data_IF_070955415987
#
_entry.id   IF_070955415987
#
_cell.length_a   1.000
_cell.length_b   1.000
_cell.length_c   1.000
_cell.angle_alpha   90.00
_cell.angle_beta   90.00
_cell.angle_gamma   90.00
#
_symmetry.space_group_name_H-M   'P 1'
#
loop_
_entity.id
_entity.type
_entity.pdbx_description
1 polymer ?
#
# COMPACT_ATOMS: atom_id res chain seq x y z
N UNK A 1 1.07 -11.30 -21.39
CA UNK A 1 0.09 -9.98 -22.16
C UNK A 1 -0.62 -9.41 -21.55
N UNK A 2 0.12 -8.49 -20.35
CA UNK A 2 -0.94 -7.82 -19.53
C UNK A 2 -2.16 -6.68 -20.23
N UNK A 3 -3.17 -7.24 -20.10
CA UNK A 3 -3.96 -6.29 -20.83
C UNK A 3 -4.34 -4.81 -19.67
N UNK A 4 -4.82 -3.48 -20.39
CA UNK A 4 -4.60 -2.78 -19.51
C UNK A 4 -5.86 -2.43 -19.28
N UNK A 5 -6.59 -2.51 -17.91
CA UNK A 5 -7.75 -2.49 -17.22
C UNK A 5 -8.44 -0.95 -17.66
N UNK A 6 -7.79 0.38 -18.32
CA UNK A 6 -8.26 1.32 -18.60
C UNK A 6 -9.09 1.28 -19.93
N UNK A 7 -8.90 0.25 -20.60
CA UNK A 7 -10.14 0.08 -21.88
C UNK A 7 -10.65 -0.70 -21.87
N UNK A 8 -11.34 -1.62 -20.59
CA UNK A 8 -12.50 -3.13 -20.85
C UNK A 8 -13.74 -2.20 -20.45
N UNK A 9 -14.24 -1.71 -21.40
CA UNK A 9 -15.75 -1.68 -20.82
C UNK A 9 -16.07 -2.40 -19.51
N UNK A 10 -17.36 -2.06 -18.94
CA UNK A 10 -18.17 -2.97 -17.99
C UNK A 10 -19.06 -4.12 -18.30
N UNK A 11 -19.39 -3.84 -19.27
CA UNK A 11 -20.25 -4.77 -20.14
C UNK A 11 -19.03 -5.94 -20.62
N UNK A 12 -17.71 -6.25 -21.06
CA UNK A 12 -16.74 -6.77 -21.21
C UNK A 12 -16.15 -7.93 -20.24
N UNK A 13 -16.17 -6.97 -18.93
CA UNK A 13 -16.55 -7.51 -17.65
C UNK A 13 -17.03 -8.07 -17.04
N UNK A 14 -18.31 -7.72 -17.12
CA UNK A 14 -19.48 -8.73 -16.98
C UNK A 14 -19.70 -9.99 -17.63
N UNK A 15 -19.66 -9.99 -19.12
CA UNK A 15 -19.39 -11.57 -19.92
C UNK A 15 -18.18 -12.54 -19.65
N UNK A 16 -16.95 -11.79 -19.15
CA UNK A 16 -16.07 -12.91 -18.61
C UNK A 16 -16.16 -13.50 -17.16
N UNK A 17 -16.41 -12.32 -16.76
CA UNK A 17 -17.30 -12.92 -15.19
C UNK A 17 -18.33 -13.98 -15.26
N UNK A 18 -19.44 -13.72 -16.13
CA UNK A 18 -20.28 -14.72 -16.31
C UNK A 18 -19.58 -16.33 -16.51
N UNK A 19 -18.76 -15.80 -17.78
CA UNK A 19 -17.67 -17.25 -18.17
C UNK A 19 -17.62 -17.60 -17.27
N UNK A 20 -16.64 -17.18 -16.52
CA UNK A 20 -15.65 -17.72 -15.37
C UNK A 20 -16.79 -18.36 -13.96
N UNK A 21 -17.83 -17.91 -13.77
CA UNK A 21 -18.39 -18.72 -12.97
C UNK A 21 -19.11 -19.53 -13.50
N UNK A 22 -19.45 -19.61 -14.18
CA UNK A 22 -20.16 -20.70 -15.15
C UNK A 22 -19.18 -21.75 -15.58
N UNK A 23 -18.15 -21.59 -15.73
CA UNK A 23 -16.66 -22.92 -15.79
C UNK A 23 -16.80 -23.26 -13.93
N UNK A 24 -16.31 -22.79 -13.13
CA UNK A 24 -16.55 -22.47 -12.02
C UNK A 24 -17.67 -23.32 -11.34
N UNK A 25 -18.79 -23.53 -11.72
CA UNK A 25 -20.01 -23.81 -11.06
C UNK A 25 -20.05 -25.15 -11.75
N UNK A 26 -19.91 -25.68 -13.48
CA UNK A 26 -20.25 -26.77 -14.16
C UNK A 26 -18.95 -27.31 -13.67
N UNK A 27 -18.11 -27.65 -12.28
CA UNK A 27 -17.42 -28.41 -11.94
C UNK A 27 -17.52 -29.32 -10.68
N UNK A 28 -19.15 -28.61 -10.40
CA UNK A 28 -19.53 -29.34 -9.02
C UNK A 28 -19.89 -30.08 -9.25
N UNK A 29 -20.07 -31.25 -8.39
CA UNK A 29 -20.99 -32.36 -8.67
C UNK A 29 -22.32 -32.47 -8.28
N UNK A 30 -23.14 -32.71 -9.47
CA UNK A 30 -24.73 -32.53 -8.75
C UNK A 30 -25.42 -31.14 -9.75
N UNK A 31 -24.61 -30.61 -10.33
CA UNK A 31 -24.99 -28.98 -10.68
C UNK A 31 -25.32 -29.71 -12.28
N UNK A 32 -26.83 -29.54 -12.40
CA UNK A 32 -27.67 -30.10 -13.74
C UNK A 32 -27.75 -29.01 -14.65
N UNK A 33 -28.15 -27.79 -14.28
CA UNK A 33 -28.26 -26.55 -15.12
C UNK A 33 -27.57 -25.54 -14.42
N UNK A 34 -27.49 -24.49 -15.47
CA UNK A 34 -26.69 -23.22 -15.20
C UNK A 34 -27.31 -22.32 -16.06
N UNK A 35 -27.93 -20.94 -15.75
CA UNK A 35 -28.67 -20.31 -16.26
C UNK A 35 -28.49 -18.84 -15.91
N UNK A 36 -27.24 -18.00 -16.84
CA UNK A 36 -27.12 -16.39 -16.33
C UNK A 36 -28.07 -15.75 -17.31
N UNK A 37 -28.21 -14.83 -16.36
CA UNK A 37 -29.22 -13.57 -16.92
C UNK A 37 -28.92 -12.48 -16.62
N UNK A 38 -29.41 -11.58 -17.52
CA UNK A 38 -29.09 -9.75 -17.03
C UNK A 38 -30.16 -9.41 -16.89
N UNK A 39 -30.53 -9.23 -15.29
CA UNK A 39 -31.47 -8.02 -14.89
C UNK A 39 -31.90 -6.85 -15.26
N UNK A 40 -33.05 -6.09 -15.26
CA UNK A 40 -33.15 -4.65 -15.57
C UNK A 40 -33.31 -4.00 -14.99
N UNK A 41 -33.38 -4.55 -13.38
CA UNK A 41 -33.40 -3.81 -12.14
C UNK A 41 -31.91 -3.55 -12.11
N UNK A 42 -31.81 -2.49 -11.03
CA UNK A 42 -30.38 -1.39 -10.41
C UNK A 42 -29.29 -2.42 -9.97
N UNK A 43 -29.73 -3.18 -9.10
CA UNK A 43 -29.36 -3.87 -8.13
C UNK A 43 -27.90 -4.65 -8.57
N UNK A 44 -27.94 -6.13 -9.04
CA UNK A 44 -27.49 -6.71 -9.63
C UNK A 44 -27.04 -6.87 -11.48
N UNK A 45 -25.63 -7.10 -11.51
CA UNK A 45 -25.24 -6.78 -13.22
C UNK A 45 -25.52 -7.85 -13.79
N UNK A 46 -25.17 -9.20 -12.82
CA UNK A 46 -25.58 -10.91 -13.17
C UNK A 46 -26.61 -11.78 -12.05
N UNK A 47 -27.25 -12.27 -12.45
CA UNK A 47 -28.51 -13.48 -11.91
C UNK A 47 -27.96 -14.36 -12.29
N UNK A 48 -26.98 -16.32 -11.64
CA UNK A 48 -26.82 -16.87 -12.05
C UNK A 48 -28.10 -18.16 -11.23
N UNK A 49 -29.07 -18.78 -11.96
CA UNK A 49 -29.74 -19.78 -11.56
C UNK A 49 -28.71 -21.18 -11.45
N UNK A 50 -28.60 -21.69 -9.83
CA UNK A 50 -27.66 -22.83 -10.18
C UNK A 50 -28.87 -23.84 -9.61
N UNK A 51 -29.62 -25.11 -10.55
CA UNK A 51 -30.07 -26.08 -10.32
C UNK A 51 -28.94 -27.25 -9.73
N UNK A 52 -29.21 -27.68 -8.03
CA UNK A 52 -28.60 -28.75 -7.79
C UNK A 52 -29.40 -29.60 -7.34
N UNK A 53 -29.36 -30.88 -7.82
CA UNK A 53 -30.60 -31.75 -7.21
C UNK A 53 -31.79 -31.31 -7.52
N UNK A 54 -32.43 -31.43 -6.77
CA UNK A 54 -34.05 -30.85 -7.10
C UNK A 54 -34.31 -29.04 -6.61
N UNK A 55 -33.08 -28.63 -5.59
CA UNK A 55 -32.86 -27.30 -5.38
C UNK A 55 -32.36 -26.34 -6.78
N UNK A 56 -33.30 -25.39 -6.88
CA UNK A 56 -32.77 -24.13 -7.53
C UNK A 56 -32.33 -23.00 -6.37
N UNK A 57 -31.01 -22.54 -6.94
CA UNK A 57 -30.74 -21.36 -6.19
C UNK A 57 -30.14 -20.13 -7.17
N UNK A 58 -30.38 -19.11 -6.42
CA UNK A 58 -30.17 -17.78 -7.54
C UNK A 58 -28.51 -17.03 -6.99
N UNK A 59 -27.57 -17.02 -7.64
CA UNK A 59 -26.62 -15.95 -7.34
C UNK A 59 -26.27 -14.72 -8.32
N UNK A 60 -26.69 -14.00 -6.70
CA UNK A 60 -26.91 -12.32 -7.52
C UNK A 60 -25.57 -11.58 -7.44
N UNK A 61 -25.25 -10.65 -8.49
CA UNK A 61 -23.72 -10.52 -8.98
C UNK A 61 -23.78 -9.19 -8.60
N UNK A 62 -22.94 -8.49 -8.19
CA UNK A 62 -22.49 -7.16 -8.69
C UNK A 62 -21.42 -6.67 -9.22
N UNK A 63 -20.93 -6.46 -10.37
CA UNK A 63 -19.48 -6.78 -11.26
C UNK A 63 -19.06 -4.85 -11.16
N UNK A 64 -17.57 -4.71 -10.53
CA UNK A 64 -17.49 -3.18 -10.54
C UNK A 64 -15.84 -4.00 -11.48
N UNK A 65 -15.80 -2.23 -11.91
CA UNK A 65 -14.66 -1.69 -12.61
C UNK A 65 -13.30 -2.15 -11.66
N UNK A 66 -13.24 -2.05 -10.22
CA UNK A 66 -12.41 -1.56 -9.12
C UNK A 66 -12.87 -2.26 -8.05
N UNK A 67 -12.15 -3.52 -8.02
CA UNK A 67 -12.08 -4.29 -6.77
C UNK A 67 -11.16 -4.17 -4.81
N UNK A 68 -11.68 -2.50 -4.88
CA UNK A 68 -10.93 -2.33 -3.96
C UNK A 68 -12.10 -2.27 -2.64
N UNK A 69 -11.77 -1.78 -1.42
CA UNK A 69 -13.01 -2.49 -0.59
C UNK A 69 -13.79 -1.58 -0.24
N UNK A 70 -13.78 0.03 -0.57
CA UNK A 70 -15.13 0.87 -0.49
C UNK A 70 -15.78 0.40 -1.88
N UNK A 71 -15.23 -0.43 -3.10
CA UNK A 71 -16.29 -0.50 -3.93
C UNK A 71 -17.10 -2.21 -3.60
N UNK A 72 -16.33 -3.22 -2.90
CA UNK A 72 -16.90 -4.54 -2.12
C UNK A 72 -17.75 -3.76 -1.12
N UNK A 73 -17.27 -3.26 -0.04
CA UNK A 73 -18.64 -2.64 0.81
C UNK A 73 -19.59 -1.93 -0.11
N UNK A 74 -20.00 -1.24 -0.88
CA UNK A 74 -21.13 -0.75 -1.20
C UNK A 74 -21.60 -1.48 -2.26
N UNK A 75 -21.09 -2.26 -3.10
CA UNK A 75 -21.59 -3.63 -4.10
C UNK A 75 -22.33 -4.76 -2.88
N UNK A 76 -21.34 -5.21 -1.92
CA UNK A 76 -21.95 -6.26 -1.11
C UNK A 76 -23.87 -5.80 -0.54
N UNK A 77 -23.54 -4.31 0.24
CA UNK A 77 -24.47 -3.97 1.00
C UNK A 77 -25.83 -3.87 -0.05
N UNK A 78 -25.90 -3.50 -1.84
CA UNK A 78 -26.72 -3.08 -2.31
C UNK A 78 -27.69 -4.71 -2.63
N UNK A 79 -26.34 -5.70 -2.51
CA UNK A 79 -26.81 -7.54 -3.06
C UNK A 79 -27.29 -7.36 -1.60
N UNK A 80 -27.27 -7.49 -0.32
CA UNK A 80 -27.76 -7.97 0.94
C UNK A 80 -29.09 -7.22 0.98
N UNK A 81 -29.22 -5.84 0.72
CA UNK A 81 -30.45 -5.40 0.40
C UNK A 81 -31.49 -5.88 -0.59
N UNK A 82 -31.07 -6.59 -1.69
CA UNK A 82 -32.04 -7.39 -2.63
C UNK A 82 -32.48 -8.67 -1.81
N UNK A 83 -31.72 -9.29 -1.15
CA UNK A 83 -31.78 -10.65 -1.02
C UNK A 83 -32.94 -10.84 0.33
N UNK A 84 -32.70 -9.55 1.11
CA UNK A 84 -33.23 -9.49 2.02
C UNK A 84 -34.79 -9.26 1.85
N UNK A 85 -35.26 -8.58 0.59
CA UNK A 85 -36.30 -8.25 -0.04
C UNK A 85 -37.02 -9.40 -0.90
N UNK A 86 -36.11 -10.69 -1.22
CA UNK A 86 -36.64 -11.67 -2.15
C UNK A 86 -37.35 -12.65 -1.28
N UNK A 87 -38.15 -13.06 -1.95
CA UNK A 87 -38.80 -14.85 -1.68
C UNK A 87 -37.97 -15.76 -1.79
N UNK A 88 -36.95 -15.40 -2.81
CA UNK A 88 -36.10 -16.53 -2.83
C UNK A 88 -34.83 -16.41 -2.64
N UNK A 89 -34.54 -17.88 -2.07
CA UNK A 89 -33.16 -17.89 -1.34
C UNK A 89 -32.22 -17.58 -2.65
N UNK A 90 -30.86 -16.23 -2.34
CA UNK A 90 -30.38 -15.18 -3.24
C UNK A 90 -29.09 -15.39 -2.33
N UNK A 91 -27.80 -15.45 -3.14
CA UNK A 91 -26.53 -15.44 -2.41
C UNK A 91 -25.84 -14.56 -3.45
N UNK A 92 -25.43 -13.61 -2.40
CA UNK A 92 -24.28 -12.42 -3.00
C UNK A 92 -23.23 -12.22 -3.32
N UNK A 93 -22.70 -12.11 -4.65
CA UNK A 93 -21.38 -12.13 -5.27
C UNK A 93 -21.03 -10.90 -5.26
N UNK A 94 -19.72 -10.73 -5.27
CA UNK A 94 -19.07 -9.41 -5.59
C UNK A 94 -17.88 -9.84 -6.84
N UNK A 95 -17.99 -8.79 -7.63
CA UNK A 95 -16.86 -9.43 -8.64
C UNK A 95 -16.46 -8.10 -9.31
N UNK A 96 -15.07 -8.17 -9.44
CA UNK A 96 -14.09 -7.13 -10.34
C UNK A 96 -13.02 -8.00 -10.86
N UNK A 97 -12.43 -7.13 -11.65
CA UNK A 97 -11.04 -7.26 -12.81
C UNK A 97 -10.13 -8.28 -11.88
N UNK A 98 -9.72 -7.82 -10.06
CA UNK A 98 -8.90 -8.35 -9.53
C UNK A 98 -9.65 -7.75 -8.12
N UNK A 99 -9.59 -8.75 -7.29
CA UNK A 99 -10.13 -8.21 -5.58
C UNK A 99 -8.79 -8.45 -4.76
N UNK A 100 -8.46 -7.25 -3.95
CA UNK A 100 -7.99 -6.94 -3.24
C UNK A 100 -8.03 -8.17 -2.13
N UNK A 101 -7.13 -8.32 -1.31
CA UNK A 101 -7.17 -9.20 0.10
C UNK A 101 -8.45 -8.42 0.77
N UNK A 102 -8.09 -6.94 1.22
CA UNK A 102 -9.28 -6.36 2.15
C UNK A 102 -10.31 -6.12 1.59
N UNK A 103 -10.51 -6.28 0.34
CA UNK A 103 -11.89 -6.45 -0.35
C UNK A 103 -12.40 -7.79 0.04
N UNK A 104 -12.26 -8.82 -0.05
CA UNK A 104 -11.90 -9.77 -0.02
C UNK A 104 -12.64 -10.66 1.31
N UNK A 105 -11.85 -9.89 2.48
CA UNK A 105 -12.22 -10.06 3.92
C UNK A 105 -13.55 -9.26 4.10
N UNK A 106 -14.12 -8.00 3.57
CA UNK A 106 -15.33 -7.53 3.55
C UNK A 106 -16.12 -8.57 2.89
N UNK A 107 -16.04 -9.15 2.48
CA UNK A 107 -16.91 -10.15 1.53
C UNK A 107 -17.60 -11.59 2.18
N UNK A 108 -15.81 -11.86 3.07
CA UNK A 108 -16.39 -13.04 3.79
C UNK A 108 -17.14 -12.44 4.97
N UNK A 109 -16.67 -11.54 6.23
CA UNK A 109 -17.18 -10.77 7.15
C UNK A 109 -19.10 -10.99 7.05
N UNK A 110 -18.89 -10.30 6.04
CA UNK A 110 -20.47 -10.45 5.17
C UNK A 110 -21.46 -11.70 4.60
N UNK A 111 -20.87 -12.60 4.78
CA UNK A 111 -21.45 -13.74 3.72
C UNK A 111 -21.88 -13.83 2.46
N UNK A 112 -20.98 -12.76 1.92
CA UNK A 112 -21.11 -12.57 0.17
C UNK A 112 -19.57 -13.90 -0.05
N UNK A 113 -19.92 -14.08 -1.54
CA UNK A 113 -19.08 -14.93 -2.01
C UNK A 113 -18.08 -13.33 -2.94
N UNK A 114 -16.94 -13.96 -3.37
CA UNK A 114 -16.47 -12.80 -4.44
C UNK A 114 -15.76 -13.79 -5.78
N UNK A 115 -15.71 -13.55 -6.84
CA UNK A 115 -14.41 -13.43 -7.70
C UNK A 115 -14.29 -12.90 -8.95
N UNK A 116 -12.79 -12.80 -9.02
CA UNK A 116 -12.45 -11.83 -10.34
C UNK A 116 -11.45 -12.78 -11.15
N UNK A 117 -11.50 -12.14 -12.41
CA UNK A 117 -10.70 -12.22 -13.42
C UNK A 117 -9.30 -12.63 -13.13
N UNK A 118 -8.47 -12.76 -12.29
CA UNK A 118 -7.52 -13.75 -12.37
C UNK A 118 -7.54 -14.38 -11.91
N UNK A 119 -8.70 -15.09 -11.44
CA UNK A 119 -9.08 -16.16 -10.69
C UNK A 119 -8.63 -16.97 -9.85
N UNK A 120 -9.14 -15.61 -9.19
CA UNK A 120 -9.17 -16.06 -6.86
C UNK A 120 -10.68 -15.76 -7.28
N UNK A 121 -11.08 -16.68 -6.43
CA UNK A 121 -12.54 -16.24 -5.78
C UNK A 121 -13.14 -17.23 -4.61
N UNK A 122 -14.07 -17.07 -3.99
CA UNK A 122 -14.73 -17.41 -2.61
C UNK A 122 -16.00 -17.75 -3.36
N UNK A 123 -17.08 -18.97 -3.38
CA UNK A 123 -18.30 -19.42 -3.40
C UNK A 123 -18.92 -20.36 -2.46
N UNK A 124 -19.52 -19.82 -1.50
CA UNK A 124 -20.13 -20.72 -0.45
C UNK A 124 -21.69 -20.76 -0.11
N UNK A 125 -22.06 -21.56 -0.68
CA UNK A 125 -23.84 -21.80 -0.82
C UNK A 125 -24.77 -22.99 -0.59
N UNK A 126 -25.46 -22.94 -0.18
CA UNK A 126 -26.23 -24.83 0.04
C UNK A 126 -25.13 -25.50 -0.09
N UNK A 127 -24.15 -26.01 0.78
CA UNK A 127 -23.20 -27.35 0.24
C UNK A 127 -22.20 -27.26 -1.22
N UNK A 128 -22.01 -26.35 -1.43
CA UNK A 128 -21.02 -25.36 -2.83
C UNK A 128 -20.39 -24.90 -2.05
N UNK A 129 -18.89 -25.56 -1.95
CA UNK A 129 -17.29 -24.57 -1.42
C UNK A 129 -16.63 -24.85 -2.66
N UNK A 130 -16.42 -23.74 -3.27
CA UNK A 130 -15.30 -23.11 -4.38
C UNK A 130 -14.54 -22.18 -4.05
N UNK A 131 -13.40 -22.60 -3.43
CA UNK A 131 -12.33 -21.21 -3.09
C UNK A 131 -11.17 -21.68 -4.22
N UNK A 132 -10.71 -20.94 -4.35
CA UNK A 132 -9.44 -20.32 -5.59
C UNK A 132 -8.69 -19.28 -4.84
N UNK A 133 -7.68 -19.34 -3.78
CA UNK A 133 -6.56 -17.79 -3.50
C UNK A 133 -4.97 -18.22 -4.56
N UNK A 134 -4.59 -16.84 -4.04
CA UNK A 134 -3.22 -16.57 -4.48
C UNK A 134 -2.79 -16.31 -5.77
N UNK A 135 -4.13 -16.75 -6.78
CA UNK A 135 -3.30 -15.87 -8.11
C UNK A 135 -3.14 -14.28 -8.46
N UNK A 136 -1.79 -13.86 -9.03
CA UNK A 136 -1.58 -12.15 -8.92
C UNK A 136 -2.42 -11.58 -9.67
N UNK A 137 -2.38 -10.63 -9.30
CA UNK A 137 -3.14 -9.46 -10.10
C UNK A 137 -2.82 -9.38 -11.69
N UNK A 138 -3.94 -10.20 -12.91
CA UNK A 138 -3.10 -9.62 -14.36
C UNK A 138 -3.69 -8.22 -14.75
N UNK A 139 -4.29 -7.89 -13.96
CA UNK A 139 -5.16 -6.30 -14.20
C UNK A 139 -4.24 -5.50 -13.61
N UNK A 140 -3.11 -5.47 -13.36
CA UNK A 140 -2.46 -4.55 -12.99
C UNK A 140 -2.30 -3.59 -13.71
N UNK A 141 -3.10 -2.20 -13.78
CA UNK A 141 -2.32 -1.21 -14.77
C UNK A 141 -1.10 -0.46 -13.57
N UNK A 142 -0.15 -1.11 -14.29
CA UNK A 142 1.44 -0.65 -13.75
C UNK A 142 1.20 0.62 -13.63
N UNK A 143 0.55 1.66 -13.97
CA UNK A 143 -0.14 3.19 -13.51
C UNK A 143 -0.74 3.16 -12.12
N UNK A 144 -1.17 2.29 -11.88
CA UNK A 144 -2.03 2.93 -10.70
C UNK A 144 -1.15 2.45 -9.13
N UNK A 145 -0.94 1.00 -8.89
CA UNK A 145 -0.39 0.55 -8.12
C UNK A 145 1.51 1.26 -8.19
N UNK A 146 2.10 1.42 -8.88
CA UNK A 146 3.18 2.62 -9.24
C UNK A 146 2.94 3.88 -9.06
N UNK A 147 1.80 4.03 -8.94
CA UNK A 147 1.28 5.91 -9.26
C UNK A 147 1.31 6.59 -7.37
N UNK A 148 0.71 5.33 -6.53
CA UNK A 148 0.86 5.38 -5.09
C UNK A 148 2.03 6.09 -4.12
N UNK A 149 3.19 4.68 -4.55
CA UNK A 149 5.02 5.15 -4.29
C UNK A 149 5.48 5.10 -5.13
N UNK A 150 5.46 6.10 -6.20
CA UNK A 150 6.49 7.10 -7.04
C UNK A 150 6.89 8.14 -5.84
N UNK A 151 7.61 8.79 -6.54
CA UNK A 151 8.48 10.10 -6.16
C UNK A 151 7.25 11.11 -5.27
N UNK A 152 6.31 11.72 -6.37
CA UNK A 152 5.79 12.94 -5.98
C UNK A 152 4.59 12.49 -5.39
N UNK A 153 3.99 11.18 -5.28
CA UNK A 153 2.79 10.69 -4.47
C UNK A 153 3.51 10.25 -2.95
N UNK A 154 4.59 9.76 -2.86
CA UNK A 154 5.35 9.87 -1.38
C UNK A 154 5.87 11.03 -0.88
N UNK A 155 5.93 12.13 -1.40
CA UNK A 155 5.63 13.27 -0.63
C UNK A 155 4.60 13.39 0.05
N UNK A 156 3.61 13.90 -0.69
CA UNK A 156 2.04 13.37 -0.24
C UNK A 156 1.80 12.30 1.00
N UNK A 157 2.43 11.32 1.11
CA UNK A 157 2.52 9.74 1.51
C UNK A 157 3.01 10.59 3.61
N UNK A 158 4.38 11.27 3.15
CA UNK A 158 5.01 11.34 4.15
C UNK A 158 4.39 13.03 4.69
N UNK A 159 4.03 13.93 4.10
CA UNK A 159 3.23 14.84 4.91
C UNK A 159 1.82 14.16 5.74
N UNK A 160 1.20 13.37 4.88
CA UNK A 160 -0.11 12.42 6.17
C UNK A 160 0.05 11.98 6.97
N UNK A 161 1.54 10.85 6.69
CA UNK A 161 1.91 10.38 7.88
C UNK A 161 2.86 10.75 9.15
N UNK A 162 3.17 12.05 8.43
CA UNK A 162 4.19 12.80 9.77
C UNK A 162 3.11 13.65 10.87
N UNK A 163 1.51 13.95 10.62
CA UNK A 163 0.47 13.70 11.22
C UNK A 163 -1.10 13.35 10.79
N UNK A 164 -0.89 11.92 11.31
CA UNK A 164 -2.37 11.66 11.15
C UNK A 164 -3.81 11.79 11.07
N UNK A 165 -3.67 12.76 12.29
CA UNK A 165 -4.77 13.17 12.46
C UNK A 165 -5.30 14.31 12.34
N UNK A 166 -4.56 15.35 11.49
CA UNK A 166 -4.60 16.27 10.88
C UNK A 166 -5.29 16.61 9.63
N UNK A 167 -6.47 17.05 9.74
CA UNK A 167 -7.60 17.28 8.38
C UNK A 167 -6.91 18.23 7.73
N UNK A 168 -6.13 17.84 6.47
CA UNK A 168 -5.84 18.48 5.64
C UNK A 168 -6.66 19.05 3.99
N UNK A 169 -6.36 20.27 4.23
CA UNK A 169 -7.10 20.84 2.66
C UNK A 169 -6.41 19.94 1.93
N UNK A 170 -6.64 20.22 0.52
CA UNK A 170 -5.81 19.42 -0.51
C UNK A 170 -5.11 20.48 -0.88
N UNK A 171 -5.36 22.19 -1.13
CA UNK A 171 -3.75 23.03 -1.41
C UNK A 171 -2.83 23.28 -0.10
N UNK A 172 -2.92 23.10 0.45
CA UNK A 172 -2.23 23.03 2.07
C UNK A 172 -1.40 21.93 2.11
N UNK A 173 -1.95 20.89 1.85
CA UNK A 173 -1.23 19.63 1.04
C UNK A 173 -0.38 19.45 0.12
N UNK A 174 -0.99 20.39 -0.73
CA UNK A 174 -0.14 20.51 -2.37
C UNK A 174 1.04 21.40 -1.72
N UNK A 175 0.75 22.64 -0.86
CA UNK A 175 1.75 23.38 -0.68
C UNK A 175 3.21 22.66 0.48
N UNK A 176 2.63 21.70 1.03
CA UNK A 176 3.44 21.31 2.40
C UNK A 176 4.40 19.90 1.87
N UNK A 177 3.56 19.37 0.74
CA UNK A 177 4.00 18.24 0.16
C UNK A 177 4.97 18.64 -1.11
N UNK A 178 5.24 19.88 -1.81
CA UNK A 178 5.53 20.25 -2.71
C UNK A 178 5.12 19.79 -4.49
N UNK A 179 4.07 19.76 -4.10
CA UNK A 179 3.37 18.96 -5.66
C UNK A 179 2.02 19.60 -5.85
N UNK A 180 1.46 19.31 -7.55
CA UNK A 180 0.19 19.93 -8.16
C UNK A 180 -0.77 18.93 -6.88
N UNK A 181 -1.37 20.22 -7.13
CA UNK A 181 -2.74 19.78 -5.94
C UNK A 181 -3.67 18.35 -7.29
N UNK A 182 -3.21 18.53 -8.47
CA UNK A 182 -3.88 17.22 -9.32
C UNK A 182 -3.04 15.83 -9.24
N UNK A 183 -1.74 16.01 -8.25
CA UNK A 183 -0.96 14.63 -7.51
C UNK A 183 -2.14 14.77 -6.64
N UNK A 184 -2.20 15.68 -5.72
CA UNK A 184 -2.70 15.49 -4.10
C UNK A 184 -4.27 14.84 -4.60
N UNK A 185 -5.02 15.01 -5.39
CA UNK A 185 -6.21 14.70 -5.69
C UNK A 185 -6.01 12.87 -6.13
N UNK A 186 -4.70 12.60 -6.82
CA UNK A 186 -4.89 11.31 -7.66
C UNK A 186 -4.58 10.76 -6.02
N UNK A 187 -3.49 10.74 -5.04
CA UNK A 187 -3.31 10.01 -4.03
C UNK A 187 -4.31 10.08 -2.95
N UNK A 188 -5.68 11.12 -2.51
CA UNK A 188 -6.64 11.16 -2.06
C UNK A 188 -7.76 10.06 -2.95
N UNK A 189 -7.71 10.48 -3.66
CA UNK A 189 -8.41 8.98 -4.65
C UNK A 189 -8.28 7.49 -3.89
N UNK A 190 -7.00 7.25 -4.51
CA UNK A 190 -6.29 6.14 -4.13
C UNK A 190 -6.42 5.44 -2.90
N UNK A 191 -6.48 6.38 -1.61
CA UNK A 191 -6.18 6.19 -0.35
C UNK A 191 -7.69 5.85 0.27
N UNK A 192 -8.75 6.40 -0.35
CA UNK A 192 -10.40 6.71 0.07
C UNK A 192 -11.07 5.02 -0.72
N UNK A 193 -9.96 4.63 -2.02
CA UNK A 193 -10.69 3.76 -2.41
C UNK A 193 -10.29 2.45 -1.89
N UNK A 194 -9.02 2.50 -0.83
CA UNK A 194 -8.48 1.55 0.01
C UNK A 194 -8.97 1.84 1.59
N UNK A 195 -9.88 2.36 1.75
CA UNK A 195 -10.90 2.83 2.91
C UNK A 195 -9.37 3.02 4.32
N UNK A 196 -8.71 3.85 3.67
CA UNK A 196 -7.59 3.84 4.15
C UNK A 196 -7.48 5.71 4.51
N UNK A 197 -8.22 6.36 4.02
CA UNK A 197 -8.77 8.03 4.61
C UNK A 197 -9.82 8.31 3.70
N UNK A 198 -10.70 9.05 4.59
CA UNK A 198 -11.67 9.90 4.09
C UNK A 198 -11.61 11.52 3.77
N UNK A 199 -12.59 11.68 3.30
CA UNK A 199 -12.62 13.40 2.82
C UNK A 199 -13.69 13.88 3.01
N UNK A 200 -13.93 14.96 3.89
CA UNK A 200 -14.86 15.34 4.55
C UNK A 200 -14.61 16.73 4.10
N UNK A 201 -16.11 17.84 4.50
CA UNK A 201 -16.01 19.34 4.48
C UNK A 201 -14.73 19.42 5.00
N UNK A 202 -14.18 19.29 6.26
CA UNK A 202 -12.94 20.03 7.00
C UNK A 202 -11.61 19.34 6.22
N UNK A 203 -11.59 18.46 5.44
CA UNK A 203 -10.27 18.39 4.46
C UNK A 203 -10.09 16.26 4.59
N UNK A 204 -9.01 16.45 3.74
CA UNK A 204 -8.47 14.93 4.01
C UNK A 204 -7.86 14.36 5.42
N UNK A 205 -8.18 12.98 6.07
CA UNK A 205 -7.66 12.46 7.22
C UNK A 205 -7.29 11.28 6.79
N UNK A 206 -6.34 10.59 7.12
CA UNK A 206 -6.15 8.62 7.09
C UNK A 206 -7.37 8.59 8.21
N UNK A 207 -7.55 7.37 8.19
CA UNK A 207 -8.49 6.05 9.27
C UNK A 207 -7.62 5.14 9.20
N UNK A 208 -6.47 4.98 8.45
CA UNK A 208 -5.54 3.62 8.44
C UNK A 208 -4.37 3.95 8.57
N UNK A 209 -3.75 4.58 9.17
CA UNK A 209 -2.45 5.25 8.72
C UNK A 209 -1.15 3.88 9.16
N UNK A 210 -1.33 3.05 9.84
CA UNK A 210 -0.36 1.89 10.16
C UNK A 210 -0.38 0.83 8.95
N UNK A 211 -1.83 1.04 8.52
CA UNK A 211 -2.04 -0.53 7.12
C UNK A 211 -1.33 0.74 5.91
N UNK A 212 -1.28 2.09 5.73
CA UNK A 212 -0.83 2.83 4.84
C UNK A 212 0.95 2.69 4.81
N UNK A 213 1.28 2.94 5.97
CA UNK A 213 2.82 2.35 6.40
C UNK A 213 2.92 1.15 5.82
N UNK A 214 2.35 0.20 6.15
CA UNK A 214 3.43 -1.56 6.16
C UNK A 214 2.82 -1.16 5.22
N UNK A 215 1.68 -1.26 4.05
CA UNK A 215 1.94 -1.85 2.71
C UNK A 215 2.76 -0.59 1.94
N UNK A 216 3.33 0.57 2.38
CA UNK A 216 4.42 1.10 1.63
C UNK A 216 5.38 0.33 1.78
N UNK A 217 5.54 0.10 2.99
CA UNK A 217 6.82 -0.86 3.70
C UNK A 217 6.86 -2.47 2.39
N UNK A 218 6.01 -3.19 2.24
CA UNK A 218 6.22 -4.03 1.64
C UNK A 218 6.45 -3.63 0.26
N UNK A 219 5.81 -2.39 -0.34
CA UNK A 219 6.30 -2.21 -1.82
C UNK A 219 7.49 -1.04 -2.16
N UNK A 220 8.19 -0.79 -0.85
CA UNK A 220 9.28 0.06 -0.61
C UNK A 220 10.96 -0.21 -1.16
N UNK A 221 11.62 0.20 -1.87
CA UNK A 221 12.93 -0.65 -1.75
C UNK A 221 14.06 1.10 -2.07
N UNK A 222 15.28 0.93 -2.03
CA UNK A 222 16.34 1.79 -2.36
C UNK A 222 16.25 2.10 -3.68
N UNK A 223 16.07 0.89 -4.61
CA UNK A 223 16.02 0.75 -6.22
C UNK A 223 15.96 1.79 -7.27
N UNK A 224 15.73 3.03 -6.72
CA UNK A 224 16.59 4.72 -7.92
C UNK A 224 17.12 5.31 -6.89
N UNK A 225 17.91 4.97 -5.58
CA UNK A 225 18.74 6.06 -5.12
C UNK A 225 19.79 5.09 -4.92
N UNK A 226 21.16 5.57 -5.00
CA UNK A 226 22.81 5.77 -5.53
C UNK A 226 23.05 5.31 -4.09
N UNK A 227 23.29 4.20 -3.55
CA UNK A 227 24.05 3.47 -2.28
C UNK A 227 25.49 3.21 -2.29
N UNK A 228 26.45 3.84 -1.87
CA UNK A 228 28.14 3.29 -1.94
C UNK A 228 28.36 3.36 -0.46
N UNK A 229 28.68 2.60 -0.59
CA UNK A 229 29.18 1.93 1.05
C UNK A 229 30.66 2.29 0.97
N UNK A 230 31.80 2.29 2.02
CA UNK A 230 32.44 2.96 2.74
C UNK A 230 33.25 2.54 4.27
N UNK A 231 34.61 2.86 4.41
CA UNK A 231 34.82 2.25 5.68
C UNK A 231 35.46 4.07 6.33
N UNK A 232 35.73 4.21 7.10
CA UNK A 232 36.17 4.80 8.26
C UNK A 232 36.33 4.12 9.68
N UNK A 233 37.63 4.54 9.68
CA UNK A 233 37.87 4.08 11.20
C UNK A 233 37.59 5.39 12.19
N UNK A 234 36.53 4.95 12.54
CA UNK A 234 35.72 5.60 13.90
C UNK A 234 34.89 4.87 14.52
N UNK A 235 34.27 4.90 15.54
CA UNK A 235 33.04 4.50 15.88
C UNK A 235 32.06 4.56 15.48
N UNK A 236 30.83 3.80 15.49
CA UNK A 236 29.93 4.26 14.58
C UNK A 236 29.24 6.13 15.19
N UNK A 237 28.88 6.15 16.42
CA UNK A 237 28.78 7.69 16.84
C UNK A 237 29.82 8.40 16.54
N UNK A 238 30.75 8.21 17.02
CA UNK A 238 31.81 9.43 16.07
C UNK A 238 32.21 9.13 14.57
N UNK A 239 32.09 8.52 14.10
CA UNK A 239 32.07 8.13 12.14
C UNK A 239 30.08 9.89 12.42
N UNK A 240 29.30 9.61 12.90
CA UNK A 240 28.32 10.32 12.90
C UNK A 240 27.95 11.67 13.11
N UNK A 241 28.79 12.09 13.95
CA UNK A 241 29.38 13.23 14.52
C UNK A 241 30.77 13.91 13.49
N UNK A 242 31.37 13.22 13.25
CA UNK A 242 32.32 13.90 12.06
C UNK A 242 31.47 14.00 10.62
N UNK A 243 30.50 13.02 10.49
CA UNK A 243 29.79 13.53 8.94
C UNK A 243 28.91 15.03 9.33
N UNK A 244 28.29 14.60 10.59
CA UNK A 244 27.25 15.82 10.86
C UNK A 244 28.05 17.02 10.91
N UNK A 245 29.61 17.13 11.41
CA UNK A 245 30.16 18.40 11.41
C UNK A 245 30.57 19.05 10.00
N UNK A 246 30.82 17.92 9.14
CA UNK A 246 31.66 18.64 8.00
C UNK A 246 30.75 18.83 6.84
N UNK A 247 29.51 18.12 6.85
CA UNK A 247 28.38 18.02 5.95
C UNK A 247 27.86 19.66 6.30
N UNK A 248 27.46 20.06 7.61
CA UNK A 248 27.10 21.24 8.22
C UNK A 248 27.95 22.67 7.72
N UNK A 249 29.10 22.27 7.99
CA UNK A 249 29.97 23.60 8.26
C UNK A 249 29.85 23.59 6.30
N UNK A 250 29.83 23.01 5.44
CA UNK A 250 29.66 23.22 3.83
C UNK A 250 28.48 23.57 3.25
N UNK A 251 27.39 23.75 4.29
CA UNK A 251 25.82 23.79 4.15
C UNK A 251 25.82 22.69 3.31
N UNK A 252 25.75 21.55 3.11
CA UNK A 252 25.38 20.58 2.43
C UNK A 252 24.24 19.72 3.40
N UNK A 253 23.29 19.10 2.87
CA UNK A 253 21.83 18.70 3.63
C UNK A 253 21.80 17.68 3.81
N UNK A 254 21.80 17.20 5.14
CA UNK A 254 21.80 15.21 5.10
C UNK A 254 21.26 15.29 5.82
N UNK A 255 21.01 13.88 6.72
CA UNK A 255 20.11 13.12 7.74
C UNK A 255 20.62 11.45 7.65
N UNK A 256 20.82 11.38 9.09
CA UNK A 256 21.05 9.77 9.59
C UNK A 256 19.76 9.06 9.19
N UNK A 257 19.65 7.69 8.70
CA UNK A 257 18.41 7.22 8.68
C UNK A 257 18.56 5.78 9.18
N UNK A 258 17.70 4.79 8.80
CA UNK A 258 17.78 3.33 8.78
C UNK A 258 17.81 3.03 10.57
N UNK A 259 19.06 1.99 10.74
CA UNK A 259 19.68 2.00 11.98
C UNK A 259 20.17 3.00 12.59
N UNK A 260 21.08 3.87 12.38
CA UNK A 260 21.72 5.63 12.46
C UNK A 260 20.21 6.40 13.49
N UNK A 261 19.39 6.26 12.62
CA UNK A 261 18.00 6.93 13.48
C UNK A 261 17.50 6.06 14.39
N UNK A 262 16.86 4.75 14.14
CA UNK A 262 16.71 4.26 14.90
C UNK A 262 17.10 3.87 16.35
N UNK A 263 18.41 3.75 16.27
CA UNK A 263 19.15 3.96 17.24
C UNK A 263 18.99 5.06 18.35
N UNK A 264 18.73 6.23 17.98
CA UNK A 264 18.11 7.30 18.73
C UNK A 264 17.40 7.55 19.00
N UNK A 265 15.79 6.30 18.42
CA UNK A 265 14.91 7.23 18.26
C UNK A 265 14.04 5.94 19.00
N UNK A 266 14.48 4.72 19.20
CA UNK A 266 14.14 3.38 20.04
C UNK A 266 15.23 3.01 20.35
N UNK A 267 16.07 3.26 21.66
CA UNK A 267 16.86 2.24 21.81
C UNK A 267 16.43 1.25 22.62
N UNK A 268 16.99 -0.09 22.48
CA UNK A 268 18.50 -0.31 22.14
C UNK A 268 18.97 -1.06 21.03
N UNK A 269 18.74 -0.20 19.91
CA UNK A 269 18.64 -0.66 18.53
C UNK A 269 20.24 -0.45 18.47
N UNK A 270 21.09 -1.13 18.30
CA UNK A 270 22.77 -1.28 17.85
C UNK A 270 22.62 -0.68 16.64
N UNK A 271 24.17 -0.23 16.38
CA UNK A 271 24.08 0.40 15.06
C UNK A 271 25.56 0.26 14.94
N UNK A 272 25.42 -1.03 14.01
CA UNK A 272 26.83 -1.90 13.07
C UNK A 272 27.58 -0.64 11.64
N UNK A 273 26.30 -0.23 11.65
CA UNK A 273 26.86 0.45 10.51
C UNK A 273 26.03 1.70 10.71
N UNK A 274 26.80 3.04 9.82
CA UNK A 274 25.96 4.54 9.61
C UNK A 274 25.34 4.70 8.13
N UNK A 275 24.36 4.77 7.96
CA UNK A 275 23.03 5.02 6.90
C UNK A 275 22.85 6.57 6.92
N UNK A 276 23.23 7.15 6.16
CA UNK A 276 22.94 8.62 5.76
C UNK A 276 22.34 8.80 4.89
N UNK A 277 21.31 9.59 4.29
CA UNK A 277 21.17 10.30 2.88
C UNK A 277 21.84 11.94 3.10
N UNK A 278 22.46 11.80 1.64
CA UNK A 278 23.25 13.67 1.24
C UNK A 278 22.66 14.04 0.19
N UNK A 279 22.43 15.63 0.35
CA UNK A 279 21.83 16.03 -0.84
C UNK A 279 22.99 16.83 -1.70
N UNK A 280 23.66 15.83 -1.91
CA UNK A 280 25.47 16.24 -2.95
C UNK A 280 25.98 14.90 -3.92
N UNK A 281 26.76 15.18 -4.94
CA UNK A 281 27.19 14.17 -5.21
C UNK A 281 28.09 13.70 -4.29
N UNK A 282 27.97 12.26 -5.42
CA UNK A 282 28.92 11.70 -4.19
C UNK A 282 31.12 11.64 -3.98
N UNK A 283 30.97 11.98 -5.20
CA UNK A 283 32.79 12.38 -5.38
C UNK A 283 33.08 13.40 -4.59
N UNK A 284 32.23 14.52 -4.19
CA UNK A 284 31.80 15.77 -3.62
C UNK A 284 32.15 15.26 -2.23
N UNK A 285 31.15 14.39 -1.61
CA UNK A 285 30.98 13.92 -0.64
C UNK A 285 31.77 12.83 0.11
N UNK A 286 32.67 11.89 -1.07
CA UNK A 286 33.78 11.23 -0.57
C UNK A 286 34.80 11.85 -0.18
N UNK A 287 35.20 13.01 -0.97
CA UNK A 287 36.06 13.97 -0.29
C UNK A 287 36.13 14.39 0.55
N UNK A 288 34.96 15.13 0.67
CA UNK A 288 35.11 15.94 2.10
C UNK A 288 34.99 15.39 3.45
N UNK A 289 34.47 14.20 3.25
CA UNK A 289 35.06 12.93 4.45
C UNK A 289 35.63 12.27 5.05
N UNK A 290 36.56 12.43 3.65
CA UNK A 290 37.64 11.90 3.93
C UNK A 290 37.66 10.36 3.94
N UNK A 291 36.41 9.71 3.15
CA UNK A 291 35.88 7.99 3.30
C UNK A 291 37.00 7.28 2.39
N UNK A 292 37.39 6.30 3.22
CA UNK A 292 38.80 5.29 2.35
C UNK A 292 37.63 4.42 1.85
N UNK A 293 38.18 3.27 0.65
CA UNK A 293 37.00 2.53 -0.05
C UNK A 293 36.57 1.91 0.55
N UNK A 294 35.79 0.92 0.48
CA UNK A 294 34.83 0.05 1.23
C UNK A 294 35.47 -1.24 1.28
N UNK A 295 36.07 -1.00 2.28
CA UNK A 295 36.78 -2.72 2.32
C UNK A 295 35.67 -3.97 3.05
N UNK A 296 36.15 -5.31 2.95
CA UNK A 296 35.41 -6.22 3.15
C UNK A 296 34.34 -5.96 4.38
N UNK A 297 34.37 -5.00 5.34
CA UNK A 297 33.58 -4.96 6.24
C UNK A 297 33.42 -3.26 5.99
N UNK A 298 32.27 -2.55 5.35
CA UNK A 298 32.03 -1.27 5.09
C UNK A 298 31.20 -1.13 6.84
N UNK A 299 31.36 0.33 7.28
CA UNK A 299 30.64 0.79 8.06
C UNK A 299 29.96 1.60 8.08
N UNK A 300 30.13 2.35 6.87
CA UNK A 300 29.42 3.74 6.52
C UNK A 300 28.48 3.48 5.31
N UNK A 301 27.18 3.78 5.02
CA UNK A 301 26.59 3.72 3.87
C UNK A 301 26.20 5.37 3.08
N UNK A 302 27.25 6.00 2.68
CA UNK A 302 25.97 6.74 1.75
C UNK A 302 25.18 6.98 0.83
N UNK A 303 23.83 8.07 0.79
CA UNK A 303 22.51 7.62 -0.05
C UNK A 303 22.32 8.56 -0.40
N UNK A 304 22.32 8.75 -1.97
CA UNK A 304 22.15 9.79 -2.71
C UNK A 304 20.48 9.80 -3.48
N UNK A 305 19.65 10.45 -2.05
CA UNK A 305 18.40 10.13 -2.96
C UNK A 305 17.66 9.99 -3.93
N UNK A 306 17.01 9.67 -4.69
CA UNK A 306 16.52 10.11 -6.10
C UNK A 306 15.21 10.97 -5.85
N UNK A 307 14.95 11.48 -4.70
CA UNK A 307 14.01 12.31 -4.24
C UNK A 307 13.68 13.28 -3.07
N UNK A 308 14.02 14.21 -2.89
CA UNK A 308 13.89 15.32 -1.33
C UNK A 308 13.36 15.09 -0.38
N UNK A 309 11.98 14.21 -0.90
CA UNK A 309 10.88 13.78 -0.12
C UNK A 309 11.54 12.92 1.25
N UNK A 310 12.84 12.28 1.44
CA UNK A 310 13.46 11.55 2.32
C UNK A 310 13.41 12.89 3.58
N UNK A 311 13.89 14.36 2.88
CA UNK A 311 13.94 14.82 3.68
C UNK A 311 12.74 15.71 4.59
N UNK A 312 11.08 15.02 4.35
CA UNK A 312 10.61 15.23 5.29
C UNK A 312 10.49 15.12 7.01
N UNK A 313 10.29 16.21 7.59
CA UNK A 313 10.19 15.77 8.73
C UNK A 313 11.27 15.38 9.62
N UNK A 314 12.83 16.20 9.00
CA UNK A 314 13.80 15.53 9.52
C UNK A 314 13.89 16.44 10.92
N UNK A 315 14.98 16.03 11.82
CA UNK A 315 14.45 16.54 13.09
C UNK A 315 16.06 16.31 13.32
N UNK A 316 16.56 17.65 14.36
CA UNK A 316 17.55 17.55 15.18
C UNK A 316 17.59 16.50 16.50
N UNK A 317 18.26 16.09 16.37
CA UNK A 317 18.90 15.04 17.61
C UNK A 317 20.01 14.98 18.06
N UNK A 318 20.75 15.35 19.36
CA UNK A 318 22.17 15.93 19.92
C UNK A 318 23.32 16.35 19.01
N UNK A 319 22.20 16.85 18.13
CA UNK A 319 23.57 17.73 17.11
C UNK A 319 23.95 16.71 15.70
N UNK A 320 22.96 15.74 15.81
CA UNK A 320 22.65 15.47 14.27
C UNK A 320 21.39 15.56 13.85
N UNK A 321 21.41 15.46 12.34
CA UNK A 321 19.75 15.50 11.61
C UNK A 321 19.74 14.08 11.34
N UNK A 322 18.49 13.49 11.92
CA UNK A 322 17.78 12.44 11.16
C UNK A 322 16.37 12.84 10.72
N UNK A 323 16.25 11.69 10.04
CA UNK A 323 14.89 11.49 9.19
C UNK A 323 14.10 11.40 10.15
N UNK A 324 12.53 11.28 9.60
CA UNK A 324 10.95 11.17 10.33
C UNK A 324 11.55 9.84 10.59
N UNK A 325 10.46 9.25 11.57
CA UNK A 325 10.60 8.20 12.36
C UNK A 325 9.45 7.23 11.25
N UNK A 326 9.08 7.79 10.14
CA UNK A 326 8.62 7.01 9.07
C UNK A 326 9.18 6.44 8.03
N UNK A 327 10.23 8.02 7.36
CA UNK A 327 11.24 7.48 6.83
C UNK A 327 12.11 6.53 7.34
N UNK A 328 12.85 6.25 8.81
CA UNK A 328 13.43 5.19 8.98
C UNK A 328 13.11 4.16 9.25
N UNK A 329 11.63 3.80 9.88
CA UNK A 329 10.70 2.57 9.24
C UNK A 329 10.99 2.14 7.91
N UNK A 330 10.32 2.93 6.94
CA UNK A 330 11.13 2.75 5.65
C UNK A 330 12.23 2.00 5.26
N UNK A 331 13.25 2.77 5.33
CA UNK A 331 14.39 2.50 5.16
C UNK A 331 14.84 0.97 5.96
N UNK A 332 14.46 0.74 7.06
CA UNK A 332 14.69 -0.31 7.87
C UNK A 332 14.26 -1.59 7.13
N UNK A 333 12.97 -1.51 6.87
CA UNK A 333 12.42 -2.91 6.39
C UNK A 333 13.49 -3.28 5.16
N UNK A 334 13.52 -2.31 4.14
CA UNK A 334 13.98 -2.77 3.01
C UNK A 334 15.86 -2.51 3.12
N UNK A 335 16.35 -3.07 4.71
CA UNK A 335 17.40 -3.46 4.12
C UNK A 335 17.84 -5.07 3.94
N UNK A 336 17.00 -5.57 5.57
CA UNK A 336 17.30 -7.35 5.68
C UNK A 336 16.07 -7.37 6.42
N UNK A 337 16.10 -8.86 7.37
CA UNK A 337 15.37 -9.35 8.51
C UNK A 337 15.72 -8.65 9.88
N UNK A 338 16.94 -7.70 10.38
CA UNK A 338 17.31 -7.25 11.14
C UNK A 338 16.42 -5.49 11.29
N UNK A 339 16.68 -5.79 9.95
CA UNK A 339 15.98 -4.38 9.70
C UNK A 339 14.46 -4.18 9.64
N UNK A 340 13.91 -5.42 9.39
CA UNK A 340 12.41 -5.65 10.15
C UNK A 340 11.99 -5.55 11.56
N UNK A 341 12.94 -6.44 12.08
CA UNK A 341 12.56 -6.36 13.74
C UNK A 341 12.66 -4.55 14.23
N UNK A 342 13.92 -4.19 13.98
CA UNK A 342 13.87 -3.15 14.32
C UNK A 342 13.11 -1.71 13.52
N UNK A 343 12.69 -1.82 12.67
CA UNK A 343 11.78 -1.34 12.57
C UNK A 343 10.05 -1.64 12.83
N UNK A 344 10.10 -2.34 13.41
CA UNK A 344 8.56 -2.86 14.85
C UNK A 344 8.77 -2.56 15.67
N UNK A 345 9.83 -2.43 16.00
CA UNK A 345 10.37 -1.64 17.61
C UNK A 345 10.23 -0.16 16.97
N UNK A 346 10.59 0.71 16.25
CA UNK A 346 10.74 1.87 16.23
C UNK A 346 9.09 2.25 15.87
N UNK A 347 8.21 1.74 15.21
CA UNK A 347 6.81 1.74 15.08
C UNK A 347 6.09 1.28 16.26
N UNK A 348 6.72 0.25 17.32
CA UNK A 348 5.85 0.19 18.18
C UNK A 348 6.41 1.63 19.63
N UNK A 349 7.88 2.23 20.12
CA UNK A 349 8.16 2.60 20.49
C UNK A 349 7.78 3.97 20.11
N UNK A 350 7.76 4.19 19.39
CA UNK A 350 7.56 5.37 18.19
C UNK A 350 6.68 5.94 17.83
N UNK A 351 6.25 5.84 16.66
CA UNK A 351 5.77 5.94 15.51
C UNK A 351 4.27 5.41 16.01
N UNK A 352 3.92 4.55 16.39
CA UNK A 352 2.45 4.56 17.03
C UNK A 352 2.39 5.20 18.40
N UNK A 353 3.20 5.82 19.00
CA UNK A 353 3.08 6.78 20.48
C UNK A 353 2.18 8.05 19.58
N UNK A 354 3.60 8.83 18.82
CA UNK A 354 3.26 9.98 18.09
C UNK A 354 1.90 9.82 17.27
N UNK A 355 1.18 9.03 17.05
CA UNK A 355 0.07 9.07 16.53
C UNK A 355 -1.07 8.75 17.15
N UNK A 356 -1.14 8.28 18.47
CA UNK A 356 -2.14 8.72 19.43
C UNK A 356 -2.72 9.68 20.06
N UNK A 357 -1.60 10.66 19.89
CA UNK A 357 -1.98 12.36 20.63
C UNK A 357 -3.28 12.41 20.23
#
# INVERSE_FOLDING_TARGET
MLKVIDEMKKSDIIKKILDLLLECLRKVPDVRNLNGSFPEADSADLEIEVQKNLDTHCLIVAVRSNGQPRYAREAVAQLLLKSSRSSEKTWPVFAAPFISKSAADICLETGAGYIDLSGNCRLVFNGIFIERLGRPNRFLSKRYLRSLYQARSTRVLRALLFDPNLKWKLADLSTASGVSIGQVYNVKKALIDRDWAEFEKEGLRLTRPEQLLRDWGENYAFGADSLFDFHLTASPSAAESILADRLSKKGIRYALTAFSASARLAPPAETARTCVYIDTDMDRAADLLELGPAGPEPNITLIVPYDEGVFFGTREFEGVCIVSPVQAYLDLVAFNERGKEAAESLFSQVIQQEWRL
#
